data_IF_114820949338
#
_entry.id   IF_114820949338
#
_cell.length_a   1.000
_cell.length_b   1.000
_cell.length_c   1.000
_cell.angle_alpha   90.00
_cell.angle_beta   90.00
_cell.angle_gamma   90.00
#
_symmetry.space_group_name_H-M   'P 1'
#
loop_
_entity.id
_entity.type
_entity.pdbx_description
1 polymer ?
#
# COMPACT_ATOMS: atom_id res chain seq x y z
N UNK A 1 -28.97 -22.71 9.26
CA UNK A 1 -27.82 -23.11 8.73
C UNK A 1 -26.66 -22.57 9.82
N UNK A 2 -25.70 -22.44 10.17
CA UNK A 2 -25.13 -21.98 11.17
C UNK A 2 -24.45 -21.12 10.62
N UNK A 3 -24.32 -19.48 11.85
CA UNK A 3 -24.35 -18.26 11.39
C UNK A 3 -22.80 -17.95 12.09
N UNK A 4 -22.26 -17.15 11.61
CA UNK A 4 -20.66 -16.72 11.58
C UNK A 4 -20.87 -15.26 12.65
N UNK A 5 -20.50 -15.30 14.26
CA UNK A 5 -20.97 -14.18 14.76
C UNK A 5 -19.66 -12.87 14.94
N UNK A 6 -19.64 -12.03 14.08
CA UNK A 6 -18.92 -11.41 13.75
C UNK A 6 -17.57 -11.78 12.95
N UNK A 7 -16.27 -10.39 13.45
CA UNK A 7 -15.08 -10.92 12.20
C UNK A 7 -13.99 -11.83 13.08
N UNK A 8 -13.49 -11.96 12.02
CA UNK A 8 -12.43 -12.90 12.44
C UNK A 8 -11.06 -12.43 11.77
N UNK A 9 -10.37 -12.63 12.48
CA UNK A 9 -8.63 -12.51 12.26
C UNK A 9 -8.53 -14.06 11.32
N UNK A 10 -7.58 -13.60 10.15
CA UNK A 10 -7.09 -14.76 9.22
C UNK A 10 -5.21 -14.20 8.63
N UNK A 11 -4.60 -15.10 8.32
CA UNK A 11 -3.43 -14.86 7.28
C UNK A 11 -3.60 -14.94 5.98
N UNK A 12 -3.06 -14.17 5.15
CA UNK A 12 -3.10 -14.57 3.90
C UNK A 12 -1.82 -15.66 3.35
N UNK A 13 -2.37 -16.11 2.34
CA UNK A 13 -2.22 -17.71 2.06
C UNK A 13 -1.49 -17.51 0.21
N UNK A 14 -0.12 -18.56 -0.10
CA UNK A 14 -0.13 -18.81 -1.42
C UNK A 14 0.88 -20.05 -1.53
N UNK A 15 1.30 -19.85 -2.80
CA UNK A 15 2.34 -21.02 -3.08
C UNK A 15 3.49 -20.74 -2.11
N UNK A 16 4.32 -21.57 -1.92
CA UNK A 16 5.71 -21.54 -1.58
C UNK A 16 6.75 -20.27 -2.49
N UNK A 17 6.91 -19.39 -1.50
CA UNK A 17 7.98 -18.10 -1.89
C UNK A 17 6.98 -16.82 -2.70
N UNK A 18 6.09 -17.23 -2.83
CA UNK A 18 5.31 -16.36 -2.96
C UNK A 18 4.74 -15.13 -2.28
N UNK A 19 4.94 -14.08 -2.67
CA UNK A 19 4.98 -12.80 -1.42
C UNK A 19 3.25 -12.11 -1.73
N UNK A 20 2.76 -11.98 -3.08
CA UNK A 20 1.64 -11.83 -3.81
C UNK A 20 0.93 -12.80 -4.39
N UNK A 21 -0.26 -13.31 -3.83
CA UNK A 21 -1.12 -14.11 -4.43
C UNK A 21 -2.73 -13.70 -4.40
N UNK A 22 -2.52 -13.11 -5.96
CA UNK A 22 -4.23 -12.80 -5.65
C UNK A 22 -4.62 -13.05 -7.46
N UNK A 23 -6.39 -13.12 -7.35
CA UNK A 23 -6.81 -13.56 -9.15
C UNK A 23 -7.03 -12.29 -9.91
N UNK A 24 -7.52 -12.71 -11.02
CA UNK A 24 -7.81 -11.22 -11.64
C UNK A 24 -9.22 -10.18 -11.02
N UNK A 25 -9.37 -10.37 -9.89
CA UNK A 25 -10.36 -9.47 -9.40
C UNK A 25 -9.91 -8.67 -8.03
N UNK A 26 -8.63 -9.46 -7.91
CA UNK A 26 -7.53 -8.75 -6.31
C UNK A 26 -8.50 -9.81 -5.02
N UNK A 27 -9.27 -10.74 -5.41
CA UNK A 27 -9.43 -11.52 -4.19
C UNK A 27 -7.88 -12.67 -3.73
N UNK A 28 -7.97 -12.79 -2.75
CA UNK A 28 -6.50 -13.32 -1.96
C UNK A 28 -7.17 -14.80 -1.27
N UNK A 29 -6.45 -15.81 -0.93
CA UNK A 29 -6.98 -16.81 0.25
C UNK A 29 -6.35 -16.76 1.28
N UNK A 30 -6.70 -17.29 2.30
CA UNK A 30 -6.66 -16.97 3.75
C UNK A 30 -6.60 -18.38 4.63
N UNK A 31 -5.62 -18.46 5.27
CA UNK A 31 -5.98 -19.32 6.60
C UNK A 31 -6.34 -18.68 7.74
N UNK A 32 -7.66 -19.36 8.10
CA UNK A 32 -8.15 -18.68 9.87
C UNK A 32 -7.46 -19.32 10.88
N UNK A 33 -7.19 -18.61 12.13
CA UNK A 33 -6.24 -19.02 13.16
C UNK A 33 -6.64 -20.08 13.68
N UNK A 34 -7.86 -20.73 13.57
CA UNK A 34 -9.23 -21.46 14.19
C UNK A 34 -8.58 -22.80 13.12
N UNK A 35 -8.66 -22.98 12.37
CA UNK A 35 -8.29 -23.47 11.16
C UNK A 35 -6.93 -24.58 11.44
N UNK A 36 -6.86 -25.77 11.63
CA UNK A 36 -5.99 -26.27 12.13
C UNK A 36 -5.86 -27.75 10.82
N UNK A 37 -6.85 -27.79 10.04
CA UNK A 37 -6.43 -28.92 9.15
C UNK A 37 -6.56 -28.49 7.51
N UNK A 38 -6.76 -27.27 7.18
CA UNK A 38 -6.35 -26.90 6.32
C UNK A 38 -4.75 -26.16 5.85
N UNK A 39 -3.95 -26.47 5.15
CA UNK A 39 -2.87 -25.87 4.27
C UNK A 39 -2.52 -24.27 4.26
N UNK A 40 -1.24 -23.81 4.60
CA UNK A 40 -0.84 -22.39 4.81
C UNK A 40 -0.42 -22.17 3.54
N UNK A 41 -1.11 -22.77 2.36
CA UNK A 41 -0.56 -22.50 1.04
C UNK A 41 -1.56 -22.10 -0.31
N UNK A 42 -1.84 -22.03 -1.47
CA UNK A 42 -2.78 -21.66 -2.19
C UNK A 42 -4.25 -22.36 -2.48
N UNK A 43 -4.23 -23.28 -1.49
CA UNK A 43 -5.67 -24.29 -1.73
C UNK A 43 -6.10 -23.87 0.03
N UNK A 44 -5.52 -22.91 0.96
CA UNK A 44 -5.95 -22.50 1.87
C UNK A 44 -7.66 -22.22 2.34
N UNK A 45 -8.15 -21.35 1.35
CA UNK A 45 -9.24 -21.74 1.16
C UNK A 45 -10.36 -21.45 -0.26
N UNK A 46 -11.26 -20.65 -0.42
CA UNK A 46 -11.46 -20.00 -1.50
C UNK A 46 -11.35 -18.90 -1.51
N UNK A 47 -11.12 -18.25 -2.87
CA UNK A 47 -10.94 -16.92 -3.38
C UNK A 47 -11.60 -15.72 -2.72
N UNK A 48 -11.39 -15.12 -1.72
CA UNK A 48 -12.15 -13.74 -0.57
C UNK A 48 -12.10 -12.54 -0.99
N UNK A 49 -13.06 -11.50 -1.61
CA UNK A 49 -12.96 -10.46 -2.03
C UNK A 49 -12.87 -9.33 -1.32
N UNK A 50 -11.41 -8.10 -1.47
CA UNK A 50 -11.28 -7.39 -1.13
C UNK A 50 -12.05 -6.23 -0.69
N UNK A 51 -12.02 -5.41 0.14
CA UNK A 51 -12.61 -4.31 0.63
C UNK A 51 -11.65 -2.93 0.18
N UNK A 52 -11.19 -2.46 -0.19
CA UNK A 52 -10.56 -1.27 -1.02
C UNK A 52 -11.13 0.01 -0.25
N UNK A 53 -10.27 1.00 -0.32
CA UNK A 53 -10.81 2.34 0.43
C UNK A 53 -11.78 3.24 -0.63
N UNK A 54 -11.33 2.75 -2.07
CA UNK A 54 -12.22 3.48 -2.90
C UNK A 54 -12.22 2.29 -4.12
N UNK A 55 -13.59 2.22 -4.57
CA UNK A 55 -13.30 0.87 -5.72
C UNK A 55 -15.12 1.25 -6.70
N UNK A 56 -14.52 1.24 -7.65
CA UNK A 56 -15.17 2.19 -9.22
C UNK A 56 -14.83 0.96 -10.39
N UNK A 57 -15.57 1.35 -11.49
CA UNK A 57 -15.41 0.28 -12.39
C UNK A 57 -14.12 1.03 -13.54
N UNK A 58 -12.75 0.94 -13.32
CA UNK A 58 -11.78 1.19 -13.79
C UNK A 58 -10.88 2.22 -13.03
N UNK A 59 -11.28 2.78 -12.11
CA UNK A 59 -11.11 3.48 -11.32
C UNK A 59 -10.80 3.20 -9.34
N UNK A 60 -10.26 3.84 -8.56
CA UNK A 60 -9.89 3.94 -7.16
C UNK A 60 -9.09 3.63 -6.85
N UNK A 61 -8.35 3.21 -5.46
CA UNK A 61 -7.19 2.70 -4.87
C UNK A 61 -7.61 1.53 -4.49
N UNK A 62 -6.03 0.72 -5.08
CA UNK A 62 -6.41 -0.88 -5.15
C UNK A 62 -4.39 -1.43 -4.24
N UNK A 63 -4.52 -1.93 -3.16
CA UNK A 63 -3.56 -2.35 -2.64
C UNK A 63 -3.73 -4.16 -2.10
N UNK A 64 -2.94 -4.76 -3.00
CA UNK A 64 -3.67 -6.43 -2.31
C UNK A 64 -2.86 -6.40 -1.19
N UNK A 65 -3.02 -7.44 -0.01
CA UNK A 65 -2.87 -7.90 0.75
C UNK A 65 -2.33 -8.98 0.55
N UNK A 66 -0.65 -9.00 0.92
CA UNK A 66 0.38 -9.63 0.67
C UNK A 66 0.45 -11.13 1.92
N UNK A 67 1.08 -11.99 0.92
CA UNK A 67 1.01 -12.96 1.90
C UNK A 67 2.15 -13.51 3.16
N UNK A 68 0.97 -13.63 4.07
CA UNK A 68 1.80 -13.61 6.03
C UNK A 68 1.21 -12.13 6.45
N UNK A 69 0.23 -11.54 5.48
CA UNK A 69 -0.24 -10.27 6.35
C UNK A 69 -1.32 -10.37 6.92
N UNK A 70 -1.86 -10.24 8.06
CA UNK A 70 -3.12 -10.27 8.49
C UNK A 70 -4.58 -9.32 8.38
N UNK A 71 -5.12 -10.40 8.19
CA UNK A 71 -6.57 -9.20 7.70
C UNK A 71 -7.94 -9.38 8.32
N UNK A 72 -9.14 -8.73 8.20
CA UNK A 72 -10.23 -9.10 9.24
C UNK A 72 -11.12 -9.47 8.12
N UNK A 73 -11.83 -10.85 8.52
CA UNK A 73 -12.72 -11.10 7.45
C UNK A 73 -14.33 -11.00 7.64
N UNK A 74 -15.34 -10.44 7.75
CA UNK A 74 -16.42 -10.29 8.05
C UNK A 74 -17.23 -11.50 6.89
N UNK A 75 -18.51 -11.99 7.40
CA UNK A 75 -19.40 -12.93 6.71
C UNK A 75 -20.56 -11.91 6.40
N UNK A 76 -21.00 -11.63 5.30
CA UNK A 76 -22.38 -11.01 4.78
C UNK A 76 -23.37 -11.80 5.64
N UNK A 77 -24.31 -10.98 6.16
CA UNK A 77 -25.47 -11.94 6.98
C UNK A 77 -25.19 -12.98 7.86
N UNK A 78 -23.63 -13.04 7.98
CA UNK A 78 -23.50 -13.96 9.05
C UNK A 78 -23.09 -15.00 7.96
N UNK A 79 -23.61 -15.37 7.19
CA UNK A 79 -23.22 -16.63 5.74
C UNK A 79 -21.85 -16.59 6.14
N UNK A 80 -21.40 -18.18 6.49
CA UNK A 80 -20.32 -18.51 6.09
C UNK A 80 -19.80 -18.98 5.03
N UNK A 81 -20.15 -18.76 3.62
CA UNK A 81 -20.27 -19.00 2.13
C UNK A 81 -20.34 -17.77 1.60
N UNK A 82 -20.37 -16.42 2.84
CA UNK A 82 -19.72 -14.98 1.96
C UNK A 82 -18.94 -14.55 2.68
N UNK A 83 -17.48 -14.90 2.98
CA UNK A 83 -16.93 -13.88 3.78
C UNK A 83 -15.88 -12.56 2.83
N UNK A 84 -15.93 -11.67 3.39
CA UNK A 84 -15.33 -10.67 2.98
C UNK A 84 -14.17 -10.14 3.82
N UNK A 85 -12.71 -9.77 3.06
CA UNK A 85 -11.72 -8.85 3.76
C UNK A 85 -12.24 -7.78 4.17
N UNK A 86 -12.49 -7.19 5.53
CA UNK A 86 -13.01 -6.05 5.47
C UNK A 86 -11.67 -4.77 6.03
N UNK A 87 -10.60 -5.26 6.02
CA UNK A 87 -9.65 -4.25 7.02
C UNK A 87 -8.16 -5.44 7.16
N UNK A 88 -7.23 -4.66 7.30
CA UNK A 88 -5.87 -5.27 7.52
C UNK A 88 -5.27 -4.55 8.91
N UNK A 89 -4.49 -5.50 10.00
CA UNK A 89 -3.90 -4.65 11.12
C UNK A 89 -2.01 -5.33 11.19
N UNK A 90 -1.94 -4.32 11.80
CA UNK A 90 -0.65 -4.72 12.36
C UNK A 90 -0.50 -5.49 13.70
N UNK A 91 0.49 -6.45 13.67
CA UNK A 91 0.49 -7.30 15.17
C UNK A 91 2.15 -7.50 15.20
N UNK A 92 2.74 -8.45 16.27
CA UNK A 92 4.06 -8.32 16.95
C UNK A 92 5.13 -9.00 15.90
N UNK A 93 4.79 -9.42 14.84
CA UNK A 93 5.37 -9.92 13.59
C UNK A 93 5.05 -8.81 12.31
N UNK A 94 4.05 -8.91 12.05
CA UNK A 94 3.83 -7.75 10.90
C UNK A 94 3.89 -6.17 11.67
N UNK A 95 5.11 -5.87 11.29
CA UNK A 95 4.52 -4.27 12.66
C UNK A 95 4.93 -2.76 11.65
N UNK A 96 4.62 -1.92 11.70
CA UNK A 96 3.84 -0.54 11.15
C UNK A 96 5.31 -0.31 10.56
N UNK A 97 5.46 0.83 9.59
CA UNK A 97 6.55 1.34 9.28
C UNK A 97 7.62 2.12 10.56
N UNK A 98 8.28 2.78 10.88
CA UNK A 98 8.99 3.05 11.60
C UNK A 98 8.65 2.46 12.61
N UNK A 99 9.65 3.17 13.50
CA UNK A 99 9.61 2.81 15.22
C UNK A 99 8.69 3.16 16.33
N UNK A 100 7.51 2.96 16.58
CA UNK A 100 6.45 3.68 17.19
C UNK A 100 7.36 3.21 18.34
N UNK A 101 6.76 4.13 19.74
CA UNK A 101 5.89 5.35 19.67
C UNK A 101 7.41 6.76 18.94
N UNK A 102 7.94 6.29 19.16
CA UNK A 102 9.21 7.44 18.35
C UNK A 102 8.89 8.18 17.30
N UNK A 103 8.05 7.63 15.97
CA UNK A 103 7.43 8.37 15.07
C UNK A 103 6.43 8.48 15.32
N UNK A 104 5.49 8.88 16.22
CA UNK A 104 3.85 8.90 16.55
C UNK A 104 3.18 10.15 15.34
N UNK A 105 4.36 11.04 14.97
CA UNK A 105 4.12 11.80 14.06
C UNK A 105 4.18 12.04 12.68
N UNK A 106 4.10 10.92 12.35
CA UNK A 106 4.62 10.65 10.76
C UNK A 106 3.29 9.70 10.64
N UNK A 107 2.47 10.21 8.93
CA UNK A 107 1.83 9.55 8.66
C UNK A 107 2.29 8.90 7.29
N UNK A 108 2.59 7.54 7.02
CA UNK A 108 3.04 7.08 5.86
C UNK A 108 2.46 6.32 5.04
N UNK A 109 2.55 6.29 3.49
CA UNK A 109 1.98 4.97 2.67
C UNK A 109 3.21 4.69 1.86
N UNK A 110 3.37 3.86 2.77
CA UNK A 110 5.02 2.52 2.39
C UNK A 110 4.35 1.16 1.38
N UNK A 111 5.07 1.20 0.37
CA UNK A 111 5.05 0.06 -0.61
C UNK A 111 6.54 -0.83 -0.13
N UNK A 112 6.19 -1.99 -0.68
CA UNK A 112 7.68 -2.60 -0.55
C UNK A 112 7.72 -3.35 -1.92
N UNK A 113 9.15 -3.47 -2.40
CA UNK A 113 9.36 -3.54 -3.87
C UNK A 113 9.18 -5.75 -3.73
N UNK A 114 8.70 -5.67 -4.71
CA UNK A 114 8.45 -7.35 -4.47
C UNK A 114 9.42 -8.16 -4.86
N UNK A 115 9.61 -9.24 -4.06
CA UNK A 115 10.70 -10.25 -3.80
C UNK A 115 12.39 -9.12 -3.23
N UNK A 116 11.85 -8.17 -2.88
CA UNK A 116 13.40 -7.25 -2.50
C UNK A 116 13.06 -6.62 -1.55
N UNK A 117 14.07 -5.88 -1.21
CA UNK A 117 13.86 -5.05 0.05
C UNK A 117 14.08 -3.35 0.05
N UNK A 118 13.83 -3.32 -1.37
CA UNK A 118 13.06 -1.40 -1.80
C UNK A 118 11.85 -1.31 -1.09
N UNK A 119 11.68 -0.16 -1.31
CA UNK A 119 10.27 0.83 -0.89
C UNK A 119 10.27 1.92 -1.98
N UNK A 120 8.45 2.17 -2.15
CA UNK A 120 8.14 3.25 -2.39
C UNK A 120 7.52 4.17 -1.37
N UNK A 121 7.92 5.44 -1.17
CA UNK A 121 7.02 5.80 0.34
C UNK A 121 6.74 7.52 -0.05
N UNK A 122 5.38 7.62 0.11
CA UNK A 122 4.92 9.34 0.59
C UNK A 122 5.07 8.99 2.30
N UNK A 123 5.70 9.93 2.79
CA UNK A 123 5.26 9.97 4.30
C UNK A 123 5.57 11.31 4.40
N UNK A 124 4.66 11.99 5.71
CA UNK A 124 4.33 13.02 6.35
C UNK A 124 5.14 13.13 7.56
N UNK A 125 5.95 14.29 7.92
CA UNK A 125 5.67 14.56 9.67
C UNK A 125 5.07 15.51 10.04
N UNK A 126 4.50 15.54 11.08
CA UNK A 126 3.84 16.88 11.55
C UNK A 126 4.50 17.12 12.97
N UNK A 127 5.32 16.52 13.59
CA UNK A 127 6.07 17.38 14.21
C UNK A 127 6.50 18.83 14.22
N UNK A 128 6.14 19.68 15.30
CA UNK A 128 5.90 20.99 15.21
C UNK A 128 7.45 21.61 15.16
N UNK A 129 7.84 22.28 14.37
CA UNK A 129 8.93 22.78 13.61
C UNK A 129 9.76 21.90 13.18
N UNK A 130 9.51 20.56 12.44
CA UNK A 130 9.80 19.45 11.63
C UNK A 130 9.15 18.82 10.53
N UNK A 131 8.12 19.86 10.17
CA UNK A 131 7.05 19.14 9.15
C UNK A 131 7.78 19.16 8.13
N UNK A 132 7.82 17.95 7.39
CA UNK A 132 8.22 17.53 6.42
C UNK A 132 7.29 16.68 5.16
N UNK A 133 7.03 17.04 4.04
CA UNK A 133 6.72 15.59 3.15
C UNK A 133 7.86 15.47 2.15
N UNK A 134 7.80 14.13 2.08
CA UNK A 134 9.00 13.11 1.94
C UNK A 134 8.53 12.24 1.02
N UNK A 135 9.14 12.19 -0.38
CA UNK A 135 9.12 11.11 -1.22
C UNK A 135 10.39 10.53 -1.47
N UNK A 136 9.97 9.22 -1.47
CA UNK A 136 11.03 7.82 -1.59
C UNK A 136 10.76 6.70 -3.18
N UNK A 137 11.41 7.12 -3.82
CA UNK A 137 11.56 6.24 -5.71
C UNK A 137 12.43 5.86 -5.57
N UNK A 138 11.94 4.32 -5.23
CA UNK A 138 12.93 3.11 -5.36
C UNK A 138 13.89 3.29 -6.79
N UNK A 139 13.24 3.87 -7.91
CA UNK A 139 14.17 3.10 -9.43
C UNK A 139 13.71 4.87 -10.24
N UNK A 140 12.65 4.76 -10.66
CA UNK A 140 11.78 5.08 -11.58
C UNK A 140 10.84 6.36 -11.11
N UNK A 141 10.97 7.77 -11.46
CA UNK A 141 9.67 8.49 -11.06
C UNK A 141 9.14 9.17 -12.63
N UNK A 142 8.29 9.18 -12.82
CA UNK A 142 7.74 9.92 -14.11
C UNK A 142 6.26 10.55 -13.47
N UNK A 143 6.43 11.81 -14.03
CA UNK A 143 5.27 12.67 -13.85
C UNK A 143 4.20 13.68 -14.89
N UNK A 144 3.85 13.44 -15.28
CA UNK A 144 2.94 13.91 -16.49
C UNK A 144 1.82 15.08 -16.42
N UNK A 145 1.78 16.15 -16.51
CA UNK A 145 0.72 17.30 -16.36
C UNK A 145 0.32 17.93 -17.62
N UNK A 146 -1.34 17.28 -17.91
CA UNK A 146 -1.84 17.49 -19.39
C UNK A 146 -2.36 18.98 -19.45
N UNK A 147 -1.76 20.30 -18.85
CA UNK A 147 -1.90 21.47 -18.79
C UNK A 147 -0.88 22.24 -18.06
N UNK A 148 -1.23 22.87 -17.12
CA UNK A 148 -0.20 23.45 -16.35
C UNK A 148 0.23 23.29 -15.33
N UNK A 149 1.88 23.50 -14.97
CA UNK A 149 2.76 23.19 -13.58
C UNK A 149 3.27 24.54 -12.96
N UNK A 150 2.89 24.55 -11.94
CA UNK A 150 3.73 26.09 -11.12
C UNK A 150 4.26 25.37 -9.94
N UNK A 151 5.13 25.81 -9.51
CA UNK A 151 6.21 25.55 -8.12
C UNK A 151 6.20 27.08 -7.26
N UNK A 152 5.86 27.15 -6.27
CA UNK A 152 6.32 28.17 -5.58
C UNK A 152 7.36 27.57 -4.53
N UNK A 153 8.11 28.75 -4.58
CA UNK A 153 9.23 28.26 -3.20
C UNK A 153 9.90 29.61 -2.30
N UNK A 154 9.05 29.52 -1.18
CA UNK A 154 9.20 30.93 -0.68
C UNK A 154 10.79 31.12 0.12
N UNK A 155 11.58 30.24 0.56
CA UNK A 155 12.87 30.06 0.51
C UNK A 155 14.10 29.81 -0.61
N UNK A 156 14.58 28.35 -0.20
CA UNK A 156 15.97 27.84 -1.05
C UNK A 156 14.98 26.53 -1.85
N UNK A 157 15.50 26.88 -3.26
CA UNK A 157 14.97 25.52 -4.08
C UNK A 157 16.44 25.14 -4.28
N UNK A 158 17.08 24.02 -4.09
CA UNK A 158 17.74 23.00 -4.99
C UNK A 158 17.50 21.65 -5.42
N UNK A 159 18.59 21.39 -6.91
CA UNK A 159 18.18 20.28 -7.36
C UNK A 159 19.49 19.78 -7.82
N UNK A 160 20.09 18.26 -7.55
CA UNK A 160 20.86 17.51 -7.94
C UNK A 160 20.56 16.49 -8.42
N UNK A 161 21.42 16.51 -9.84
CA UNK A 161 21.36 15.56 -10.89
C UNK A 161 22.83 14.84 -10.97
N UNK A 162 22.75 13.44 -10.66
CA UNK A 162 23.72 12.44 -10.61
C UNK A 162 24.64 12.51 -11.64
N UNK A 163 23.92 12.27 -13.09
CA UNK A 163 24.49 11.85 -14.54
C UNK A 163 23.82 13.39 -15.23
N UNK A 164 23.20 12.92 -16.22
CA UNK A 164 22.50 14.04 -17.19
C UNK A 164 21.38 14.60 -16.94
N UNK A 165 21.27 15.74 -17.55
CA UNK A 165 19.76 16.64 -17.31
C UNK A 165 19.36 17.20 -18.84
N UNK A 166 18.03 16.54 -19.45
CA UNK A 166 17.70 17.28 -20.63
C UNK A 166 16.30 18.15 -20.04
N UNK A 167 16.49 19.21 -20.88
CA UNK A 167 15.12 20.30 -20.41
C UNK A 167 14.79 20.74 -22.61
N UNK A 168 13.36 20.76 -22.63
CA UNK A 168 13.02 20.57 -23.82
C UNK A 168 12.31 21.29 -23.45
N UNK A 169 11.90 23.10 -24.02
CA UNK A 169 10.98 23.99 -23.93
C UNK A 169 10.41 24.16 -25.45
N UNK A 170 9.41 23.85 -26.36
CA UNK A 170 9.12 24.04 -27.25
C UNK A 170 8.94 25.32 -28.14
N UNK A 171 8.43 26.57 -27.41
CA UNK A 171 8.23 28.08 -27.38
C UNK A 171 9.71 28.38 -26.57
N UNK A 172 9.06 29.41 -25.67
CA UNK A 172 9.80 29.84 -25.12
C UNK A 172 10.22 29.62 -23.42
N UNK A 173 11.36 30.12 -23.05
CA UNK A 173 12.32 29.35 -21.95
C UNK A 173 12.41 30.97 -21.15
N UNK A 174 11.76 31.34 -20.06
CA UNK A 174 12.74 32.76 -19.03
C UNK A 174 13.17 32.56 -18.10
N UNK A 175 14.55 32.82 -17.66
CA UNK A 175 14.76 32.50 -16.65
C UNK A 175 15.42 33.49 -15.87
N UNK A 176 14.99 34.39 -14.99
CA UNK A 176 15.26 35.43 -14.62
C UNK A 176 15.66 35.60 -12.88
N UNK A 177 16.90 35.93 -12.89
CA UNK A 177 17.82 36.04 -11.42
C UNK A 177 18.25 37.57 -10.91
N UNK A 178 18.53 37.88 -9.50
CA UNK A 178 18.80 39.03 -9.20
C UNK A 178 20.07 39.08 -9.06
#
# INVERSE_FOLDING_TARGET
KPLVDGPQSAVVTGPAGEEIFCDEHGRVRVKFNWDRYNPSNQDSSCWIRVAQAWAGTGFGNLAIPRVGQEVIVDFLNGDPDQPIIMGRTYHQENRTPGSLPGTKTQMTIRSKTYKGSGFNELKFDDATGKEQVYIHVQKNMNTEVLNNRTTDVINNHAEKIGNNQAITVTNNQMQNGI
#
